data_IF_311194555604
#
_entry.id   IF_311194555604
#
_cell.length_a   1.000
_cell.length_b   1.000
_cell.length_c   1.000
_cell.angle_alpha   90.00
_cell.angle_beta   90.00
_cell.angle_gamma   90.00
#
_symmetry.space_group_name_H-M   'P 1'
#
loop_
_entity.id
_entity.type
_entity.pdbx_description
1 polymer ?
#
# COMPACT_ATOMS: atom_id res chain seq x y z
N UNK A 1 -20.70 -1.61 0.86
CA UNK A 1 -20.06 -0.68 1.55
C UNK A 1 -18.59 -0.06 1.41
N UNK A 2 -18.61 1.40 0.55
CA UNK A 2 -17.54 1.78 -0.09
C UNK A 2 -16.47 1.76 1.80
N UNK A 3 -15.73 0.65 1.74
CA UNK A 3 -14.54 0.63 2.69
C UNK A 3 -13.41 1.73 2.51
N UNK A 4 -13.31 2.95 3.34
CA UNK A 4 -12.83 3.93 3.08
C UNK A 4 -11.48 3.40 3.91
N UNK A 5 -10.54 3.22 3.15
CA UNK A 5 -9.51 2.64 2.99
C UNK A 5 -8.69 4.29 4.24
N UNK A 6 -8.49 4.11 5.39
CA UNK A 6 -8.17 5.54 6.40
C UNK A 6 -6.60 5.45 5.96
N UNK A 7 -6.33 6.95 5.64
CA UNK A 7 -4.57 6.90 5.52
C UNK A 7 -3.91 6.28 6.45
N UNK A 8 -2.36 5.89 6.39
CA UNK A 8 -1.64 5.64 7.08
C UNK A 8 -1.32 6.63 8.46
N UNK A 9 -0.60 6.13 9.70
CA UNK A 9 -0.38 7.21 10.80
C UNK A 9 0.73 7.78 10.42
N UNK A 10 1.22 7.62 9.44
CA UNK A 10 2.99 8.28 8.53
C UNK A 10 2.75 9.22 7.32
N UNK A 11 1.31 9.27 6.87
CA UNK A 11 1.22 10.10 6.13
C UNK A 11 1.56 9.74 4.68
N UNK A 12 1.40 8.58 4.83
CA UNK A 12 2.70 7.57 3.55
C UNK A 12 2.88 5.83 3.54
N UNK A 13 1.69 5.60 2.47
CA UNK A 13 1.97 4.41 2.43
C UNK A 13 3.25 3.57 1.67
N UNK A 14 3.40 2.56 1.90
CA UNK A 14 4.68 1.77 1.16
C UNK A 14 4.00 1.33 -0.36
N UNK A 15 5.05 1.09 -1.28
CA UNK A 15 4.11 0.74 -2.55
C UNK A 15 4.80 -0.88 -2.73
N UNK A 16 3.42 -1.57 -3.38
CA UNK A 16 4.42 -2.89 -3.17
C UNK A 16 3.56 -3.28 -4.76
N UNK A 17 4.58 -4.36 -5.72
CA UNK A 17 3.93 -4.70 -6.69
C UNK A 17 3.77 -6.31 -6.51
N UNK A 18 2.87 -6.83 -6.68
CA UNK A 18 2.34 -8.54 -6.62
C UNK A 18 2.25 -9.27 -8.24
N UNK A 19 3.20 -10.53 -7.78
CA UNK A 19 2.96 -11.37 -8.47
C UNK A 19 2.12 -12.71 -8.52
N UNK A 20 1.75 -13.19 -8.97
CA UNK A 20 0.55 -14.73 -9.10
C UNK A 20 0.88 -15.60 -7.44
N UNK A 21 2.22 -16.00 -7.91
CA UNK A 21 2.89 -16.63 -7.24
C UNK A 21 2.91 -16.62 -5.51
N UNK A 22 3.46 -14.89 -5.49
CA UNK A 22 2.91 -14.47 -3.93
C UNK A 22 1.60 -14.52 -3.51
N UNK A 23 0.72 -13.75 -4.43
CA UNK A 23 -1.01 -13.78 -3.64
C UNK A 23 -1.14 -14.96 -3.62
N UNK A 24 -1.28 -16.22 -4.18
CA UNK A 24 -1.70 -17.55 -4.46
C UNK A 24 -1.08 -18.12 -2.72
N UNK A 25 0.31 -17.76 -2.59
CA UNK A 25 0.82 -18.52 -1.08
C UNK A 25 0.15 -17.93 -0.07
N UNK A 26 0.37 -16.48 -0.57
CA UNK A 26 -0.46 -15.39 0.84
C UNK A 26 -2.09 -15.51 0.63
N UNK A 27 -2.79 -16.12 0.28
CA UNK A 27 -4.32 -15.74 0.43
C UNK A 27 -4.15 -18.08 1.12
N UNK A 28 -3.90 -18.61 0.62
CA UNK A 28 -3.81 -19.99 1.19
C UNK A 28 -3.35 -20.05 2.77
N UNK A 29 -2.03 -19.12 3.60
CA UNK A 29 -1.20 -19.06 4.11
C UNK A 29 -2.70 -18.07 5.26
N UNK A 30 -3.54 -16.89 4.33
CA UNK A 30 -4.22 -16.64 5.48
C UNK A 30 -5.58 -17.01 5.70
N UNK A 31 -5.88 -18.44 4.81
CA UNK A 31 -7.04 -18.97 5.01
C UNK A 31 -6.92 -19.84 6.40
N UNK A 32 -5.97 -20.69 5.84
CA UNK A 32 -5.26 -21.48 7.14
C UNK A 32 -4.80 -21.27 8.29
N UNK A 33 -4.70 -19.49 8.54
CA UNK A 33 -4.49 -19.12 9.75
C UNK A 33 -5.78 -18.84 10.60
N UNK A 34 -6.87 -18.33 9.73
CA UNK A 34 -8.07 -17.64 9.87
C UNK A 34 -7.71 -16.29 10.27
N UNK A 35 -6.89 -15.56 9.82
CA UNK A 35 -6.69 -14.63 10.52
C UNK A 35 -5.91 -13.54 9.08
N UNK A 36 -6.28 -12.83 8.60
CA UNK A 36 -5.39 -11.51 7.51
C UNK A 36 -3.92 -11.87 7.35
N UNK A 37 -3.39 -11.87 6.36
CA UNK A 37 -2.05 -11.67 6.63
C UNK A 37 -1.22 -10.66 6.66
N UNK A 38 -0.05 -10.77 6.43
CA UNK A 38 0.25 -9.24 6.74
C UNK A 38 0.42 -8.21 5.13
N UNK A 39 0.60 -9.07 4.32
CA UNK A 39 0.44 -7.92 3.26
C UNK A 39 -1.53 -7.55 3.12
N UNK A 40 -2.35 -8.78 3.20
CA UNK A 40 -3.48 -8.44 3.33
C UNK A 40 -4.36 -6.93 4.48
N UNK A 41 -3.42 -7.06 5.75
CA UNK A 41 -3.56 -6.49 7.02
C UNK A 41 -2.74 -5.20 6.67
N UNK A 42 -1.76 -4.86 5.95
CA UNK A 42 -0.85 -3.90 5.61
C UNK A 42 -1.78 -2.81 4.51
N UNK A 43 -2.62 -3.63 3.68
CA UNK A 43 -3.47 -2.89 3.10
C UNK A 43 -5.01 -2.86 3.55
N UNK A 44 -5.13 -3.47 4.36
CA UNK A 44 -6.54 -3.29 5.23
C UNK A 44 -5.99 -2.06 5.82
N UNK A 45 -5.27 -2.13 6.57
CA UNK A 45 -4.59 -0.57 7.42
C UNK A 45 -4.18 0.11 6.94
N UNK A 46 -4.12 0.47 5.58
CA UNK A 46 -3.54 1.48 4.75
C UNK A 46 -1.61 1.83 4.84
N UNK A 47 -1.32 0.77 5.35
CA UNK A 47 0.36 0.76 5.09
C UNK A 47 0.98 0.84 4.12
N UNK A 48 0.17 0.33 3.24
CA UNK A 48 0.94 -0.70 2.13
C UNK A 48 -0.33 -0.66 1.34
N UNK A 49 0.06 -0.42 -0.35
CA UNK A 49 -1.08 -0.03 -1.72
C UNK A 49 -0.66 -1.07 -2.61
N UNK A 50 -1.45 -2.21 -2.82
CA UNK A 50 -0.91 -3.13 -4.24
C UNK A 50 -1.35 -3.08 -5.11
N UNK A 51 -0.38 -2.85 -5.61
CA UNK A 51 -0.49 -3.12 -7.52
C UNK A 51 -0.32 -4.79 -8.03
N UNK A 52 -1.15 -4.60 -9.25
CA UNK A 52 -0.67 -6.08 -9.42
C UNK A 52 -0.80 -5.63 -11.10
N UNK A 53 -0.34 -6.30 -12.09
CA UNK A 53 -0.37 -6.20 -13.60
C UNK A 53 -2.16 -7.05 -14.22
N UNK A 54 -2.60 -6.68 -14.76
CA UNK A 54 -3.75 -7.17 -15.36
C UNK A 54 -4.36 -8.32 -15.25
N UNK A 55 -3.31 -9.22 -15.60
CA UNK A 55 -3.81 -10.61 -16.08
C UNK A 55 -3.67 -11.36 -14.83
N UNK A 56 -2.70 -11.42 -13.80
CA UNK A 56 -2.62 -11.61 -12.62
C UNK A 56 -3.67 -11.39 -11.59
N UNK A 57 -4.75 -10.97 -12.00
CA UNK A 57 -6.53 -10.72 -11.39
C UNK A 57 -7.20 -12.20 -11.55
N UNK A 58 -6.90 -12.51 -12.94
CA UNK A 58 -7.43 -13.77 -12.82
C UNK A 58 -6.63 -14.82 -13.00
N UNK A 59 -5.41 -14.65 -13.07
CA UNK A 59 -4.35 -15.71 -12.66
C UNK A 59 -4.75 -16.72 -11.52
N UNK A 60 -4.80 -15.63 -10.16
CA UNK A 60 -4.34 -16.37 -8.70
C UNK A 60 -5.84 -17.72 -8.78
N UNK A 61 -7.19 -17.01 -9.06
CA UNK A 61 -8.16 -18.44 -9.34
C UNK A 61 -7.93 -19.20 -9.79
N UNK A 62 -6.91 -19.30 -10.90
CA UNK A 62 -6.58 -20.35 -11.75
C UNK A 62 -5.52 -20.98 -11.20
N UNK A 63 -4.31 -20.41 -10.83
CA UNK A 63 -3.58 -21.20 -9.88
C UNK A 63 -3.82 -21.94 -8.22
N UNK A 64 -4.89 -21.35 -7.81
CA UNK A 64 -5.57 -21.40 -6.67
C UNK A 64 -6.55 -23.28 -7.09
N UNK A 65 -7.02 -23.13 -8.23
CA UNK A 65 -7.34 -24.21 -9.06
C UNK A 65 -6.39 -25.61 -8.88
N UNK A 66 -5.66 -25.45 -9.77
CA UNK A 66 -4.79 -25.83 -10.23
C UNK A 66 -3.74 -26.75 -9.08
N UNK A 67 -3.54 -26.08 -7.94
CA UNK A 67 -2.74 -26.28 -6.79
C UNK A 67 -3.51 -27.20 -6.27
N UNK A 68 -4.87 -27.09 -5.88
CA UNK A 68 -5.82 -27.75 -5.48
C UNK A 68 -6.04 -29.29 -6.07
N UNK A 69 -5.68 -28.93 -7.36
CA UNK A 69 -6.01 -30.17 -8.47
C UNK A 69 -4.24 -31.41 -8.10
N UNK A 70 -3.70 -30.30 -7.95
CA UNK A 70 -2.18 -30.79 -7.56
C UNK A 70 -2.04 -31.62 -6.24
N UNK A 71 -3.34 -31.95 -4.93
CA UNK A 71 -3.33 -31.95 -4.17
C UNK A 71 -3.19 -31.17 -2.60
N UNK A 72 -3.16 -29.79 -3.18
CA UNK A 72 -2.96 -28.88 -2.22
C UNK A 72 -4.09 -29.07 -1.21
N UNK A 73 -2.97 -28.85 0.25
CA UNK A 73 -4.54 -29.14 1.48
C UNK A 73 -4.71 -27.81 2.00
N UNK A 74 -5.79 -27.42 0.94
CA UNK A 74 -6.61 -26.11 1.35
C UNK A 74 -8.69 -26.08 1.07
N UNK A 75 -9.19 -25.16 1.18
CA UNK A 75 -10.61 -25.21 0.71
C UNK A 75 -10.00 -24.44 -0.11
N UNK A 76 -10.60 -24.41 -1.55
CA UNK A 76 -10.43 -23.96 -2.74
C UNK A 76 -11.18 -22.87 -2.86
N UNK A 77 -12.68 -23.13 -2.76
CA UNK A 77 -14.06 -21.96 -2.45
C UNK A 77 -13.50 -21.01 -1.59
N UNK A 78 -12.76 -21.62 -0.30
CA UNK A 78 -13.06 -20.35 0.68
C UNK A 78 -11.89 -19.67 0.57
N UNK A 79 -10.65 -20.37 -0.42
CA UNK A 79 -9.36 -19.44 -0.60
C UNK A 79 -10.00 -18.20 -1.94
N UNK A 80 -10.90 -18.87 -2.77
CA UNK A 80 -11.46 -17.64 -4.26
C UNK A 80 -12.36 -16.96 -3.79
N UNK A 81 -12.98 -17.20 -2.56
CA UNK A 81 -13.80 -16.22 -1.86
C UNK A 81 -12.92 -15.39 -1.26
N UNK A 82 -11.98 -15.46 -0.37
CA UNK A 82 -11.22 -14.69 0.10
C UNK A 82 -10.89 -13.76 -0.72
N UNK A 83 -9.75 -14.10 -2.02
CA UNK A 83 -8.86 -13.48 -3.23
C UNK A 83 -10.47 -12.60 -3.53
N UNK A 84 -11.73 -12.86 -3.64
CA UNK A 84 -12.52 -11.58 -4.10
C UNK A 84 -13.13 -10.83 -3.18
N UNK A 85 -13.53 -11.30 -2.30
CA UNK A 85 -13.66 -10.70 -1.01
C UNK A 85 -12.69 -9.41 -0.43
N UNK A 86 -11.56 -9.84 -0.24
CA UNK A 86 -10.58 -9.32 0.73
C UNK A 86 -9.52 -8.59 -0.04
N UNK A 87 -8.98 -9.17 -1.21
CA UNK A 87 -7.80 -9.44 -1.42
C UNK A 87 -8.09 -7.95 -3.19
N UNK A 88 -8.87 -8.48 -3.79
CA UNK A 88 -9.22 -7.84 -4.84
C UNK A 88 -10.00 -6.21 -4.51
N UNK A 89 -10.57 -5.93 -3.53
CA UNK A 89 -11.02 -4.38 -3.57
C UNK A 89 -9.73 -3.99 -2.64
N UNK A 90 -8.89 -3.85 -2.71
CA UNK A 90 -7.77 -3.69 -2.10
C UNK A 90 -6.65 -2.81 -3.03
N UNK A 91 -6.81 -4.11 -4.06
CA UNK A 91 -5.34 -4.27 -4.81
C UNK A 91 -6.25 -2.81 -6.41
N UNK A 92 -4.83 -2.41 -6.52
CA UNK A 92 -4.85 -1.47 -7.92
C UNK A 92 -4.65 -2.65 -9.17
N UNK A 93 -5.41 -2.70 -10.11
CA UNK A 93 -4.84 -3.43 -10.94
C UNK A 93 -4.86 -2.99 -12.51
N UNK A 94 -3.46 -2.88 -13.06
CA UNK A 94 -2.80 -2.06 -13.92
C UNK A 94 -2.70 -2.52 -15.17
N UNK A 95 -3.43 -2.47 -16.43
CA UNK A 95 -3.44 -2.63 -17.44
C UNK A 95 -1.93 -2.51 -18.21
N UNK A 96 -0.87 -3.47 -18.55
CA UNK A 96 0.68 -3.11 -18.86
C UNK A 96 0.18 -3.05 -20.22
N UNK A 97 -0.42 -3.36 -21.04
CA UNK A 97 -0.47 -3.57 -22.35
C UNK A 97 0.06 -2.09 -22.89
N UNK A 98 0.20 -2.45 -24.04
CA UNK A 98 1.66 -0.80 -24.22
C UNK A 98 2.29 0.21 -23.42
N UNK A 99 2.22 -0.27 -22.23
CA UNK A 99 3.67 0.09 -21.52
C UNK A 99 4.89 -0.42 -22.24
N UNK A 100 6.19 0.62 -21.92
CA UNK A 100 7.32 0.79 -22.45
C UNK A 100 8.39 -0.26 -21.65
N UNK A 101 9.35 -0.87 -22.74
CA UNK A 101 10.31 -1.80 -21.79
C UNK A 101 11.03 -0.75 -21.18
N UNK A 102 10.79 -1.11 -19.85
CA UNK A 102 11.88 -0.45 -18.36
C UNK A 102 13.40 -1.56 -18.44
N UNK A 103 14.58 -0.73 -17.87
CA UNK A 103 15.44 -1.79 -17.81
C UNK A 103 15.27 -3.00 -16.85
N UNK A 104 14.39 -3.07 -16.19
CA UNK A 104 13.98 -4.12 -15.35
C UNK A 104 13.48 -5.27 -16.26
N UNK A 105 12.03 -4.93 -17.14
CA UNK A 105 11.36 -5.92 -17.73
C UNK A 105 12.37 -6.28 -19.01
N UNK A 106 13.28 -5.29 -20.04
CA UNK A 106 14.50 -5.95 -20.44
C UNK A 106 14.99 -7.05 -20.24
N UNK A 107 15.62 -6.93 -18.90
CA UNK A 107 16.30 -7.94 -18.63
C UNK A 107 15.88 -8.83 -18.14
N UNK A 108 14.58 -9.35 -18.26
CA UNK A 108 13.44 -10.52 -18.19
C UNK A 108 13.04 -10.90 -19.26
N UNK A 109 12.75 -9.92 -20.30
CA UNK A 109 12.54 -10.31 -21.43
C UNK A 109 12.70 -11.63 -22.56
N UNK A 110 13.96 -12.08 -22.06
CA UNK A 110 14.56 -13.37 -23.16
C UNK A 110 14.44 -14.20 -21.87
N UNK A 111 14.31 -14.69 -20.80
CA UNK A 111 13.69 -15.61 -19.60
C UNK A 111 12.43 -16.34 -19.54
N UNK A 112 11.19 -15.23 -19.67
CA UNK A 112 10.05 -15.39 -19.11
C UNK A 112 9.24 -13.87 -19.75
N UNK A 113 8.44 -14.20 -20.49
CA UNK A 113 7.71 -13.68 -21.21
C UNK A 113 5.97 -13.35 -20.05
N UNK A 114 6.02 -13.77 -19.33
CA UNK A 114 5.02 -13.84 -18.18
C UNK A 114 5.02 -12.77 -17.46
N UNK A 115 6.14 -12.36 -17.15
CA UNK A 115 6.64 -11.77 -15.61
C UNK A 115 7.18 -10.25 -16.20
N UNK A 116 7.28 -9.87 -17.76
CA UNK A 116 7.46 -8.73 -18.17
C UNK A 116 6.42 -7.35 -17.84
N UNK A 117 5.40 -7.44 -17.57
CA UNK A 117 4.50 -6.77 -16.68
C UNK A 117 4.35 -6.55 -15.44
N UNK A 118 4.97 -7.25 -14.77
CA UNK A 118 5.19 -7.32 -13.26
C UNK A 118 6.44 -6.08 -13.41
N UNK A 119 7.60 -6.38 -14.20
CA UNK A 119 8.81 -6.06 -14.41
C UNK A 119 8.64 -4.12 -15.09
N UNK A 120 7.57 -4.21 -15.91
CA UNK A 120 7.30 -2.95 -16.42
C UNK A 120 6.90 -1.93 -15.37
N UNK A 121 5.49 -2.69 -14.99
CA UNK A 121 5.09 -1.40 -13.90
C UNK A 121 5.83 -1.08 -12.57
N UNK A 122 6.77 -2.48 -11.99
CA UNK A 122 8.21 -2.33 -11.22
C UNK A 122 8.78 -0.94 -11.60
N UNK A 123 9.75 -1.02 -12.87
CA UNK A 123 10.33 0.12 -13.04
C UNK A 123 9.47 1.27 -13.17
N UNK A 124 8.04 1.10 -14.06
CA UNK A 124 7.24 2.43 -13.84
C UNK A 124 7.15 3.39 -12.75
N UNK A 125 7.15 3.00 -11.38
CA UNK A 125 6.67 3.14 -10.15
C UNK A 125 7.56 3.54 -9.60
N UNK A 126 8.68 2.67 -9.53
CA UNK A 126 10.08 2.53 -8.82
C UNK A 126 10.57 4.12 -8.42
N UNK A 127 10.99 3.76 -6.84
CA UNK A 127 11.23 3.02 -6.12
C UNK A 127 10.12 2.27 -5.83
N UNK A 128 9.79 0.96 -5.78
CA UNK A 128 8.80 -0.12 -5.19
C UNK A 128 9.23 -1.71 -4.67
N UNK A 129 8.69 -2.16 -3.71
CA UNK A 129 8.73 -3.55 -3.91
C UNK A 129 8.03 -4.23 -4.46
N UNK A 130 8.77 -5.20 -5.00
CA UNK A 130 8.33 -6.45 -6.10
C UNK A 130 8.11 -7.71 -5.32
N UNK A 131 6.92 -8.18 -4.80
CA UNK A 131 7.23 -9.40 -4.19
C UNK A 131 6.88 -11.00 -5.54
N UNK A 132 7.87 -11.43 -5.64
CA UNK A 132 7.41 -12.69 -6.38
C UNK A 132 8.30 -14.05 -5.54
N UNK A 133 7.69 -15.12 -5.86
CA UNK A 133 8.42 -16.33 -5.34
C UNK A 133 9.63 -16.62 -6.60
N UNK A 134 9.37 -16.32 -8.02
CA UNK A 134 9.82 -16.31 -9.21
C UNK A 134 11.74 -16.12 -9.01
N UNK A 135 12.07 -17.08 -9.39
CA UNK A 135 13.97 -17.14 -9.36
C UNK A 135 14.73 -16.33 -10.54
N UNK A 136 14.37 -15.79 -11.36
CA UNK A 136 14.53 -15.21 -12.26
C UNK A 136 14.16 -13.58 -12.40
N UNK A 137 12.91 -13.09 -11.78
CA UNK A 137 13.07 -12.42 -11.02
C UNK A 137 13.85 -11.74 -9.94
N UNK A 138 14.06 -12.86 -9.03
CA UNK A 138 14.91 -13.02 -7.80
C UNK A 138 16.58 -12.40 -8.76
N UNK A 139 16.97 -13.51 -9.30
CA UNK A 139 18.12 -13.29 -9.98
C UNK A 139 18.43 -11.72 -10.78
N UNK A 140 17.78 -11.12 -11.51
CA UNK A 140 17.96 -9.98 -11.97
C UNK A 140 18.00 -8.91 -10.87
N UNK A 141 17.40 -9.10 -9.91
CA UNK A 141 17.84 -8.17 -8.46
C UNK A 141 16.78 -7.12 -9.08
N UNK A 142 15.54 -7.64 -9.48
CA UNK A 142 14.18 -7.02 -9.87
C UNK A 142 12.82 -7.25 -8.39
N UNK A 143 13.32 -8.08 -7.70
CA UNK A 143 12.04 -9.19 -7.14
C UNK A 143 13.22 -9.20 -5.67
N UNK A 144 12.27 -8.91 -4.57
CA UNK A 144 12.88 -9.15 -3.16
C UNK A 144 13.56 -10.86 -2.96
N UNK A 145 14.88 -10.60 -2.68
CA UNK A 145 15.34 -11.82 -2.33
C UNK A 145 14.53 -12.78 -1.19
N UNK A 146 13.94 -11.41 -0.02
CA UNK A 146 14.11 -12.67 1.06
C UNK A 146 12.47 -12.24 1.48
N UNK A 147 11.46 -11.78 0.66
CA UNK A 147 10.34 -11.32 0.34
C UNK A 147 8.80 -11.77 1.90
N UNK A 148 9.45 -13.26 2.09
CA UNK A 148 8.91 -13.59 3.03
C UNK A 148 9.49 -12.60 5.23
N UNK A 149 10.73 -12.37 4.73
CA UNK A 149 10.86 -11.78 6.01
C UNK A 149 10.51 -10.28 5.95
N UNK A 150 10.54 -9.14 4.81
CA UNK A 150 9.64 -8.16 4.04
C UNK A 150 8.32 -8.43 4.61
N UNK A 151 7.50 -8.85 4.12
CA UNK A 151 6.22 -9.17 4.79
C UNK A 151 5.85 -9.61 6.13
N UNK A 152 7.06 -10.32 7.20
CA UNK A 152 6.85 -10.61 8.19
C UNK A 152 6.89 -8.85 9.50
N UNK A 153 7.85 -8.31 8.34
CA UNK A 153 7.88 -6.50 8.59
C UNK A 153 6.55 -5.66 8.92
N UNK A 154 5.46 -6.13 7.67
CA UNK A 154 4.51 -5.25 6.74
C UNK A 154 3.39 -5.87 8.13
N UNK A 155 3.25 -7.26 8.66
CA UNK A 155 2.46 -7.18 9.87
C UNK A 155 2.72 -6.60 10.83
N UNK A 156 3.77 -6.62 11.64
CA UNK A 156 4.14 -5.86 12.35
C UNK A 156 3.75 -4.41 12.86
N UNK A 157 4.35 -4.14 11.29
CA UNK A 157 3.81 -2.45 11.54
C UNK A 157 2.42 -1.72 11.15
N UNK A 158 1.48 -2.72 10.45
CA UNK A 158 0.13 -2.56 10.54
C UNK A 158 -0.20 -2.78 12.07
N UNK A 159 -0.46 -3.71 12.65
CA UNK A 159 -0.78 -4.39 13.89
C UNK A 159 -0.26 -3.50 14.67
N UNK A 160 1.23 -2.72 15.01
CA UNK A 160 1.31 -1.78 15.74
C UNK A 160 1.09 -0.13 15.41
N UNK A 161 0.51 0.30 14.53
CA UNK A 161 -0.48 1.27 13.85
C UNK A 161 -1.83 1.77 13.98
N UNK A 162 -1.91 -0.03 14.08
CA UNK A 162 -3.02 0.28 14.54
C UNK A 162 -3.73 0.38 15.58
N UNK A 163 -2.61 0.00 16.64
CA UNK A 163 -2.92 -0.23 18.12
C UNK A 163 -2.65 1.03 18.77
N UNK A 164 -1.17 2.07 18.30
CA UNK A 164 -1.76 3.30 18.29
C UNK A 164 -2.68 4.07 18.37
N UNK A 165 -3.15 3.92 16.44
CA UNK A 165 -5.26 4.31 16.63
C UNK A 165 -5.77 4.65 17.88
N UNK A 166 -6.40 3.26 18.57
CA UNK A 166 -7.36 2.99 19.35
C UNK A 166 -6.75 3.23 20.25
N UNK A 167 -5.86 3.62 20.98
CA UNK A 167 -5.06 4.17 22.35
C UNK A 167 -5.57 5.51 21.93
N UNK A 168 -5.35 6.59 21.05
CA UNK A 168 -5.33 7.84 20.56
C UNK A 168 -6.82 8.10 20.58
N UNK A 169 -7.78 7.45 20.25
CA UNK A 169 -8.64 7.46 19.78
C UNK A 169 -9.51 7.43 21.33
N UNK A 170 -9.68 6.56 22.35
CA UNK A 170 -9.64 6.21 23.79
C UNK A 170 -9.35 7.69 24.32
N UNK A 171 -7.88 8.29 24.48
CA UNK A 171 -7.07 9.08 24.92
C UNK A 171 -7.52 10.30 25.24
N UNK A 172 -7.87 10.66 24.03
CA UNK A 172 -8.39 12.24 23.21
C UNK A 172 -10.14 12.30 23.95
N UNK A 173 -10.84 11.06 23.51
CA UNK A 173 -12.11 12.19 24.40
C UNK A 173 -12.27 12.45 26.11
N UNK A 174 -11.21 12.08 27.03
CA UNK A 174 -10.77 12.44 28.44
C UNK A 174 -10.72 13.77 28.56
N UNK A 175 -9.97 14.40 28.20
CA UNK A 175 -9.35 16.11 28.73
C UNK A 175 -9.63 16.95 27.63
N UNK A 176 -10.74 18.04 27.89
CA UNK A 176 -11.54 18.63 27.06
C UNK A 176 -10.43 20.06 26.19
N UNK A 177 -9.17 19.67 26.33
CA UNK A 177 -8.17 20.68 25.51
C UNK A 177 -7.20 20.18 24.16
N UNK A 178 -8.27 18.90 23.43
CA UNK A 178 -7.40 17.57 22.88
C UNK A 178 -8.18 18.06 21.50
N UNK A 179 -9.17 18.42 21.03
CA UNK A 179 -9.42 18.63 19.69
C UNK A 179 -8.31 19.27 18.52
N UNK A 180 -8.02 20.28 18.81
CA UNK A 180 -7.07 20.82 17.88
C UNK A 180 -5.70 19.90 17.74
N UNK A 181 -5.04 19.19 18.84
CA UNK A 181 -3.93 18.00 18.45
C UNK A 181 -4.66 16.63 18.14
N UNK A 182 -5.93 16.49 17.98
CA UNK A 182 -6.39 15.36 17.39
C UNK A 182 -6.75 15.82 15.71
N UNK A 183 -7.08 17.16 15.46
CA UNK A 183 -6.61 17.63 13.88
C UNK A 183 -5.41 17.38 13.93
N UNK A 184 -4.35 18.11 14.55
CA UNK A 184 -2.97 18.29 14.03
C UNK A 184 -2.57 16.76 13.83
N UNK A 185 -2.80 16.20 14.52
CA UNK A 185 -2.58 14.24 14.17
C UNK A 185 -2.67 13.41 13.47
N UNK A 186 -4.03 13.82 12.84
CA UNK A 186 -4.87 13.39 11.62
C UNK A 186 -4.08 14.16 10.50
N UNK A 187 -3.10 15.40 10.41
CA UNK A 187 -3.04 15.90 9.00
C UNK A 187 -1.23 15.94 9.22
N UNK A 188 -0.79 15.94 10.21
CA UNK A 188 0.81 15.66 10.28
C UNK A 188 1.31 14.85 11.07
N UNK A 189 0.85 13.46 11.22
CA UNK A 189 1.08 12.11 12.97
C UNK A 189 2.77 12.72 13.41
N UNK A 190 3.80 13.16 12.36
CA UNK A 190 5.35 12.65 12.35
C UNK A 190 5.37 14.13 13.32
N UNK A 191 4.70 15.57 12.98
CA UNK A 191 4.75 16.90 13.62
C UNK A 191 3.96 16.70 14.96
N UNK A 192 3.02 15.81 15.22
CA UNK A 192 2.01 15.32 16.49
C UNK A 192 2.78 14.76 17.77
N UNK A 193 3.85 13.62 16.80
CA UNK A 193 5.15 12.93 18.02
C UNK A 193 5.90 14.12 18.06
N UNK A 194 5.76 14.97 17.37
CA UNK A 194 7.88 15.92 17.46
C UNK A 194 7.73 16.84 18.74
N UNK A 195 5.89 17.83 18.37
CA UNK A 195 5.38 18.64 19.06
C UNK A 195 5.05 17.55 20.73
N UNK A 196 4.39 16.57 20.69
CA UNK A 196 4.83 15.30 21.93
C UNK A 196 6.10 15.46 22.77
N UNK A 197 6.77 15.56 21.95
CA UNK A 197 8.14 15.44 22.28
C UNK A 197 8.60 16.44 22.94
N UNK A 198 8.67 17.92 22.33
CA UNK A 198 9.03 18.90 22.35
C UNK A 198 8.44 19.34 23.75
N UNK A 199 6.89 19.21 24.03
CA UNK A 199 6.30 19.28 25.29
C UNK A 199 6.84 18.73 26.43
N UNK A 200 6.92 17.42 26.18
CA UNK A 200 8.02 16.71 27.19
C UNK A 200 8.76 17.29 27.65
N UNK A 201 9.35 17.57 26.97
CA UNK A 201 11.06 17.99 27.00
C UNK A 201 11.33 19.23 27.69
N UNK A 202 10.10 20.45 26.96
CA UNK A 202 9.51 21.88 28.10
C UNK A 202 9.32 21.34 29.78
N UNK A 203 8.24 20.28 29.45
CA UNK A 203 7.62 20.36 30.71
C UNK A 203 8.58 19.55 31.62
N UNK A 204 9.96 18.47 31.48
CA UNK A 204 10.56 18.11 31.97
C UNK A 204 11.97 19.33 32.43
N UNK A 205 11.75 20.41 31.46
CA UNK A 205 12.80 21.51 31.93
C UNK A 205 12.04 22.26 33.19
N UNK A 206 10.99 22.23 33.06
CA UNK A 206 10.08 23.54 34.40
C UNK A 206 9.78 22.32 35.45
N UNK A 207 10.29 21.06 35.35
CA UNK A 207 9.88 20.08 36.29
C UNK A 207 9.90 20.34 37.94
N UNK A 208 11.26 21.21 38.15
CA UNK A 208 11.73 21.39 39.51
C UNK A 208 10.55 22.74 40.34
N UNK A 209 9.45 23.41 39.06
CA UNK A 209 8.52 24.38 39.73
C UNK A 209 7.45 23.80 39.56
N UNK A 210 6.59 22.99 38.99
CA UNK A 210 5.84 22.02 38.63
C UNK A 210 5.09 21.49 40.34
N UNK A 211 3.94 22.19 40.73
CA UNK A 211 3.64 21.58 42.10
C UNK A 211 3.58 20.12 42.51
N UNK A 212 3.27 19.40 43.21
CA UNK A 212 3.63 17.91 43.32
C UNK A 212 2.72 16.77 42.35
N UNK A 213 1.34 17.74 42.51
CA UNK A 213 0.49 16.68 41.91
C UNK A 213 0.24 16.88 40.61
N UNK A 214 0.84 17.77 39.80
CA UNK A 214 1.01 18.20 38.10
C UNK A 214 1.89 17.36 38.29
N UNK A 215 3.14 17.34 38.88
CA UNK A 215 4.21 16.39 38.70
C UNK A 215 3.99 14.71 38.00
N UNK A 216 3.06 14.94 39.20
CA UNK A 216 2.84 12.96 38.72
C UNK A 216 1.30 12.66 37.54
N UNK A 217 1.10 14.13 37.05
CA UNK A 217 -0.30 13.64 36.50
C UNK A 217 0.83 13.69 35.27
N UNK A 218 1.67 14.33 34.94
CA UNK A 218 2.88 14.87 33.84
C UNK A 218 3.71 13.81 33.47
N UNK A 219 3.89 13.07 34.72
CA UNK A 219 4.76 11.53 34.62
C UNK A 219 4.04 10.56 34.41
N UNK A 220 2.75 10.38 34.57
CA UNK A 220 2.05 9.34 34.12
C UNK A 220 1.26 9.64 32.62
N UNK A 221 1.35 10.71 32.14
CA UNK A 221 1.07 11.07 30.63
C UNK A 221 2.22 11.04 30.14
N UNK A 222 3.11 11.07 30.97
CA UNK A 222 4.79 10.89 29.86
C UNK A 222 4.34 9.64 29.71
N UNK A 223 4.44 8.68 30.46
CA UNK A 223 4.84 7.21 30.66
C UNK A 223 3.45 6.81 29.49
N UNK A 224 2.66 6.97 29.35
CA UNK A 224 1.31 6.69 28.75
C UNK A 224 1.71 7.29 27.26
N UNK A 225 2.39 8.47 27.08
CA UNK A 225 2.61 8.52 25.61
C UNK A 225 3.84 7.76 25.51
N UNK A 226 5.21 7.79 26.06
CA UNK A 226 6.17 6.84 26.00
C UNK A 226 6.02 5.63 25.70
N UNK A 227 5.26 4.81 26.37
CA UNK A 227 5.01 3.17 25.71
C UNK A 227 3.58 3.19 24.44
N UNK A 228 2.83 4.58 24.57
CA UNK A 228 2.19 4.36 22.84
C UNK A 228 2.77 5.03 21.83
N UNK A 229 4.25 5.46 22.16
CA UNK A 229 4.75 6.17 20.85
C UNK A 229 5.80 5.81 20.94
N UNK A 230 6.52 5.37 21.93
CA UNK A 230 8.71 5.05 21.87
C UNK A 230 8.37 3.50 21.77
N UNK A 231 8.07 2.68 21.80
CA UNK A 231 8.35 1.44 21.49
C UNK A 231 7.96 0.82 20.00
N UNK A 232 6.34 1.42 19.57
CA UNK A 232 5.47 1.36 18.08
C UNK A 232 7.19 2.04 17.36
N UNK A 233 7.93 3.33 17.46
CA UNK A 233 8.07 3.91 16.36
C UNK A 233 9.78 3.55 16.34
N UNK A 234 10.35 3.03 16.93
CA UNK A 234 11.89 2.48 17.40
C UNK A 234 11.84 0.97 15.80
N UNK A 235 10.35 0.28 16.31
CA UNK A 235 10.00 -0.83 15.89
C UNK A 235 9.71 -0.44 14.06
N UNK A 236 8.97 0.83 14.25
CA UNK A 236 8.38 1.19 13.14
C UNK A 236 9.90 1.87 11.76
N UNK A 237 10.73 2.04 12.51
CA UNK A 237 12.15 2.76 12.12
C UNK A 237 12.73 1.19 11.59
N UNK A 238 12.82 0.55 11.90
CA UNK A 238 13.51 -0.41 12.25
C UNK A 238 12.90 -1.38 10.63
N UNK A 239 11.28 -1.35 10.48
CA UNK A 239 10.50 -2.12 9.54
C UNK A 239 10.41 -0.85 8.15
N UNK A 240 10.90 0.16 8.20
CA UNK A 240 10.87 0.79 7.21
C UNK A 240 12.70 1.03 6.90
N UNK A 241 13.18 1.23 7.39
CA UNK A 241 14.81 0.44 6.74
C UNK A 241 14.87 -0.77 5.94
N UNK A 242 13.85 -1.59 6.97
CA UNK A 242 14.10 -2.91 6.36
C UNK A 242 13.32 -2.95 5.03
N UNK A 243 12.30 -2.02 4.19
CA UNK A 243 11.74 -1.98 3.80
C UNK A 243 12.46 -1.24 2.76
N UNK A 244 13.00 -0.11 2.78
CA UNK A 244 13.83 0.62 1.76
C UNK A 244 14.96 0.21 1.59
N UNK A 245 15.71 -1.07 2.19
CA UNK A 245 16.47 -2.24 1.61
C UNK A 245 15.97 -2.53 0.63
N UNK A 246 14.98 -3.53 0.52
CA UNK A 246 14.48 -3.66 -0.59
C UNK A 246 13.73 -3.08 -1.82
N UNK A 247 13.71 -1.60 -1.85
CA UNK A 247 12.88 -1.27 -2.76
C UNK A 247 13.49 -1.25 -3.77
N UNK A 248 13.27 -1.98 -4.98
CA UNK A 248 13.74 -2.13 -6.03
C UNK A 248 13.23 -1.01 -7.23
N UNK A 249 14.39 -0.55 -8.99
CA UNK A 249 14.15 0.11 -9.65
C UNK A 249 14.47 1.42 -9.29
N UNK A 250 15.14 1.59 -10.38
CA UNK A 250 15.41 3.47 -10.53
C UNK A 250 14.68 4.09 -10.94
N UNK A 251 13.91 5.15 -9.83
CA UNK A 251 12.94 5.93 -10.29
C UNK A 251 13.25 6.64 -11.60
N UNK A 252 12.45 6.03 -12.78
CA UNK A 252 12.35 6.71 -13.90
C UNK A 252 12.25 8.39 -14.32
N UNK A 253 12.67 8.76 -14.80
CA UNK A 253 13.01 10.76 -14.94
C UNK A 253 11.62 10.70 -16.31
N UNK A 254 11.11 9.85 -16.60
CA UNK A 254 10.78 10.51 -17.71
C UNK A 254 9.12 10.78 -17.49
N UNK A 255 8.19 11.52 -18.19
CA UNK A 255 7.25 12.23 -17.47
C UNK A 255 6.14 11.11 -17.31
N UNK A 256 6.29 10.09 -18.20
CA UNK A 256 5.14 8.60 -17.90
C UNK A 256 5.52 7.98 -16.50
N UNK A 257 6.59 7.85 -16.17
CA UNK A 257 7.33 7.18 -14.99
C UNK A 257 7.15 8.10 -13.70
N UNK A 258 6.92 9.27 -13.92
CA UNK A 258 6.66 10.82 -12.57
C UNK A 258 5.13 10.81 -12.56
N UNK A 259 4.58 11.02 -13.88
CA UNK A 259 2.95 10.74 -13.30
C UNK A 259 2.63 9.51 -13.12
N UNK A 260 3.02 7.76 -12.90
CA UNK A 260 2.28 7.53 -12.68
C UNK A 260 2.79 6.87 -11.03
N UNK A 261 4.39 7.48 -11.07
CA UNK A 261 4.93 7.58 -9.33
C UNK A 261 3.81 8.61 -8.54
N UNK A 262 3.54 9.56 -9.23
CA UNK A 262 2.63 10.53 -8.89
C UNK A 262 1.45 9.87 -8.32
N UNK A 263 0.51 9.45 -9.25
CA UNK A 263 -0.10 8.94 -9.05
C UNK A 263 -0.72 7.18 -8.01
N UNK A 264 0.33 6.45 -8.01
CA UNK A 264 0.64 5.46 -6.98
C UNK A 264 0.89 6.40 -5.96
N UNK A 265 1.69 6.90 -5.60
CA UNK A 265 1.32 7.30 -3.99
C UNK A 265 0.62 8.48 -3.76
N UNK A 266 -0.46 9.06 -4.53
CA UNK A 266 -1.73 9.44 -3.84
C UNK A 266 -2.81 9.03 -3.83
N UNK A 267 -3.30 8.82 -2.32
CA UNK A 267 -3.82 8.64 -1.21
C UNK A 267 -5.69 8.67 -2.32
N UNK A 268 -5.49 9.32 -3.01
CA UNK A 268 -7.00 9.91 -3.89
C UNK A 268 -6.63 10.18 -5.36
N UNK A 269 -7.85 9.53 -6.39
CA UNK A 269 -7.87 10.12 -7.78
C UNK A 269 -7.59 11.59 -7.89
N UNK A 270 -6.16 12.00 -8.85
CA UNK A 270 -5.82 13.34 -8.93
C UNK A 270 -6.75 14.21 -10.13
N UNK A 271 -6.60 15.13 -9.86
CA UNK A 271 -6.85 16.08 -11.13
C UNK A 271 -5.51 16.30 -12.06
N UNK A 272 -5.88 16.67 -13.44
CA UNK A 272 -4.44 17.01 -14.15
C UNK A 272 -3.81 17.86 -13.30
N UNK A 273 -4.25 19.21 -12.89
CA UNK A 273 -3.80 20.43 -12.39
C UNK A 273 -3.07 20.00 -11.60
N UNK A 274 -3.53 19.10 -10.56
CA UNK A 274 -2.82 18.56 -9.35
C UNK A 274 -1.70 17.46 -9.34
N UNK A 275 -1.84 16.94 -10.36
CA UNK A 275 -0.91 16.33 -11.18
C UNK A 275 0.38 17.17 -11.39
N UNK A 276 0.61 18.39 -12.31
CA UNK A 276 0.95 19.01 -13.06
C UNK A 276 2.18 20.23 -11.54
N UNK A 277 1.40 20.15 -10.44
CA UNK A 277 1.24 20.88 -9.46
C UNK A 277 2.39 19.92 -8.44
N UNK A 278 2.49 18.75 -8.62
CA UNK A 278 3.34 17.66 -7.59
C UNK A 278 4.33 17.17 -8.42
N UNK A 279 4.42 17.32 -10.23
CA UNK A 279 5.51 17.25 -10.95
C UNK A 279 6.21 18.26 -10.67
N UNK A 280 7.55 18.09 -10.35
CA UNK A 280 8.57 18.95 -10.39
C UNK A 280 9.09 19.31 -11.61
N UNK A 281 8.48 19.51 -12.57
CA UNK A 281 9.03 19.61 -13.71
C UNK A 281 9.37 21.75 -13.85
N UNK A 282 10.47 21.49 -14.29
CA UNK A 282 10.50 22.80 -14.62
C UNK A 282 9.81 23.93 -15.70
N UNK A 283 9.44 25.05 -15.29
CA UNK A 283 8.58 25.91 -15.90
C UNK A 283 9.00 26.06 -17.56
N UNK A 284 9.20 25.21 -18.04
CA UNK A 284 10.35 25.41 -19.77
C UNK A 284 9.02 25.33 -20.78
N UNK A 285 7.80 25.03 -20.23
CA UNK A 285 6.88 25.43 -21.23
C UNK A 285 5.57 26.08 -20.94
N UNK A 286 4.68 26.71 -22.27
CA UNK A 286 3.30 27.13 -21.64
C UNK A 286 2.39 26.17 -20.61
N UNK A 287 1.80 26.87 -19.98
CA UNK A 287 0.84 25.13 -19.04
C UNK A 287 -0.19 24.97 -19.61
N UNK A 288 -0.75 26.10 -21.10
CA UNK A 288 -1.26 24.95 -21.71
C UNK A 288 -1.04 23.94 -22.72
N UNK A 289 0.40 24.02 -22.81
CA UNK A 289 0.96 22.94 -23.52
C UNK A 289 0.77 21.70 -23.03
N UNK A 290 1.72 21.88 -20.96
CA UNK A 290 2.04 21.24 -20.29
C UNK A 290 0.47 20.19 -19.71
N UNK A 291 -0.74 20.69 -20.20
CA UNK A 291 -1.92 20.65 -19.75
C UNK A 291 -2.45 19.20 -20.53
N UNK A 292 -2.21 19.83 -21.67
CA UNK A 292 -2.56 19.06 -23.58
C UNK A 292 -1.35 18.13 -23.55
N UNK A 293 -0.30 17.52 -23.26
CA UNK A 293 0.62 16.81 -23.11
C UNK A 293 0.37 15.77 -22.15
N UNK A 294 0.10 16.07 -20.80
CA UNK A 294 -0.40 15.15 -19.90
C UNK A 294 -1.86 14.31 -19.90
N UNK A 295 -2.47 15.46 -20.64
CA UNK A 295 -3.98 14.71 -21.29
C UNK A 295 -3.91 13.91 -22.56
N UNK A 296 -2.89 13.75 -23.11
CA UNK A 296 -2.62 12.97 -24.22
C UNK A 296 -1.59 11.80 -23.41
N UNK A 297 -1.20 11.79 -22.73
CA UNK A 297 -0.47 10.31 -21.99
C UNK A 297 -1.14 9.99 -21.03
N UNK A 298 -2.56 10.53 -20.32
CA UNK A 298 -3.32 10.22 -19.70
C UNK A 298 -4.03 8.94 -20.63
N UNK A 299 -4.76 9.47 -21.94
CA UNK A 299 -5.33 8.65 -22.47
C UNK A 299 -4.55 7.45 -23.20
N UNK A 300 -3.34 7.80 -23.78
CA UNK A 300 -2.80 7.12 -24.26
C UNK A 300 -2.14 5.60 -23.71
N UNK A 301 -2.42 5.30 -22.43
CA UNK A 301 -1.96 4.39 -21.52
C UNK A 301 -2.75 3.94 -20.83
N UNK A 302 -3.32 2.89 -21.22
CA UNK A 302 -4.65 1.97 -20.51
C UNK A 302 -4.56 2.27 -18.77
N UNK A 303 -2.98 2.27 -18.23
CA UNK A 303 -2.68 1.87 -17.33
C UNK A 303 -2.98 3.06 -16.47
N UNK A 304 -3.70 4.51 -16.92
CA UNK A 304 -4.23 5.57 -16.36
C UNK A 304 -5.41 5.09 -16.70
N UNK A 305 -6.38 5.14 -15.41
CA UNK A 305 -7.68 5.06 -14.95
C UNK A 305 -8.39 6.71 -14.81
N UNK A 306 -9.42 7.10 -15.17
CA UNK A 306 -10.28 7.79 -15.20
C UNK A 306 -11.48 7.45 -14.04
N UNK A 307 -11.27 7.77 -12.68
CA UNK A 307 -12.14 6.91 -12.11
C UNK A 307 -13.63 8.20 -11.83
N UNK A 308 -13.08 9.71 -12.30
CA UNK A 308 -14.67 10.52 -12.41
C UNK A 308 -14.36 11.49 -13.21
N UNK A 309 -15.08 11.88 -13.99
CA UNK A 309 -14.56 12.70 -14.61
C UNK A 309 -13.79 13.92 -14.39
N UNK A 310 -12.49 14.30 -14.73
CA UNK A 310 -11.42 14.91 -14.52
C UNK A 310 -10.57 14.22 -13.70
N UNK A 311 -10.58 13.00 -12.92
CA UNK A 311 -9.94 12.44 -11.84
C UNK A 311 -9.34 11.29 -12.43
N UNK A 312 -7.69 10.98 -11.82
CA UNK A 312 -7.19 10.00 -12.04
C UNK A 312 -6.26 9.20 -11.38
N UNK A 313 -6.54 7.71 -11.58
CA UNK A 313 -5.34 7.22 -10.21
C UNK A 313 -4.63 6.25 -11.65
N UNK A 314 -3.98 5.37 -10.75
CA UNK A 314 -2.94 4.16 -11.65
C UNK A 314 -3.72 2.88 -11.41
N UNK A 315 -4.16 2.04 -12.34
CA UNK A 315 -4.68 1.18 -12.43
C UNK A 315 -6.60 1.33 -11.75
N UNK A 316 -7.09 -0.01 -11.87
CA UNK A 316 -8.58 0.31 -11.27
C UNK A 316 -8.63 -0.42 -9.89
N UNK A 317 -8.98 0.58 -9.08
CA UNK A 317 -9.72 -0.17 -7.62
C UNK A 317 -11.12 -0.58 -7.83
N UNK A 318 -10.98 -1.86 -6.35
CA UNK A 318 -12.79 -2.18 -6.63
C UNK A 318 -13.12 -2.82 -7.69
N UNK A 319 -12.33 -3.25 -8.70
CA UNK A 319 -12.47 -4.18 -9.71
C UNK A 319 -13.59 -5.17 -9.19
N UNK A 320 -15.19 -4.59 -9.94
CA UNK A 320 -16.40 -5.29 -9.44
C UNK A 320 -16.39 -6.18 -10.96
N UNK A 321 -15.56 -7.07 -11.25
CA UNK A 321 -16.17 -8.10 -12.01
C UNK A 321 -17.62 -8.86 -11.77
N UNK A 322 -18.36 -8.81 -12.82
CA UNK A 322 -19.50 -9.82 -12.47
C UNK A 322 -18.99 -11.04 -11.64
N UNK A 323 -19.37 -11.72 -10.53
CA UNK A 323 -19.23 -13.12 -10.35
C UNK A 323 -19.44 -14.19 -11.96
N UNK A 324 -18.44 -15.12 -12.35
CA UNK A 324 -19.15 -15.93 -13.23
C UNK A 324 -19.94 -16.15 -12.95
N UNK A 325 -21.44 -16.18 -13.98
CA UNK A 325 -22.97 -16.47 -13.45
C UNK A 325 -22.58 -17.83 -13.54
N UNK A 326 -21.88 -18.79 -13.30
CA UNK A 326 -22.01 -20.46 -13.19
C UNK A 326 -22.71 -21.13 -12.14
N UNK A 327 -22.21 -20.46 -10.47
CA UNK A 327 -22.27 -20.82 -9.28
C UNK A 327 -23.61 -20.87 -8.94
N UNK A 328 -24.79 -20.18 -9.00
CA UNK A 328 -25.54 -20.25 -8.79
C UNK A 328 -27.01 -20.98 -9.30
N UNK A 329 -26.50 -21.73 -10.89
CA UNK A 329 -27.25 -23.08 -11.50
C UNK A 329 -27.35 -24.40 -10.69
N UNK A 330 -26.10 -24.72 -9.94
CA UNK A 330 -25.77 -26.18 -9.51
C UNK A 330 -26.90 -26.22 -7.91
N UNK A 331 -27.70 -25.19 -7.94
CA UNK A 331 -27.61 -24.89 -6.46
C UNK A 331 -29.35 -25.68 -6.05
N UNK A 332 -30.12 -24.45 -7.85
CA UNK A 332 -31.71 -24.10 -7.21
C UNK A 332 -32.46 -25.74 -8.12
N UNK A 333 -31.20 -26.57 -8.69
CA UNK A 333 -32.05 -27.76 -9.59
C UNK A 333 -31.88 -29.17 -8.30
N UNK A 334 -31.58 -28.84 -7.37
CA UNK A 334 -31.87 -30.27 -6.30
C UNK A 334 -32.83 -29.44 -5.08
N UNK A 335 -33.88 -29.28 -5.00
CA UNK A 335 -34.80 -29.33 -4.54
C UNK A 335 -36.42 -29.54 -5.48
#
# INVERSE_FOLDING_TARGET
MNSQVTPPLTGSFRLGVFDTSVLTSDVISALGRGVPSSILAGMQHGTLRGFIPHYVWAEVPRVLADRKREGGAFDFYAAEALWWREYIPLLHVVPTTGLPMTPAADKIAHEDLSDIGAAQLTGLIGPVVLLAEDRDLVRHGIAAQDWRKVRAGLGKLGGAESKVRVNITLTLHASGGVAQLARLARGHPVAAAVAAATVAFGAHRVRGRLKPETRAAWAEAGKTLATVFGMPFAEHQKHEAAWKEVEHGVPGVDLLSQVARTLARSPEPLTRTTILQKLSLPLAEPHRRQMDGLSRLLHRFPAFHQVEPGRWQLGRSNVQVGRPAAMHAAVDSAT
#
